data_IF_373526921515
#
_entry.id   IF_373526921515
#
_cell.length_a   1.000
_cell.length_b   1.000
_cell.length_c   1.000
_cell.angle_alpha   90.00
_cell.angle_beta   90.00
_cell.angle_gamma   90.00
#
_symmetry.space_group_name_H-M   'P 1'
#
loop_
_entity.id
_entity.type
_entity.pdbx_description
1 polymer ?
#
# COMPACT_ATOMS: atom_id res chain seq x y z
N UNK A 1 -11.84 -30.80 -43.98
CA UNK A 1 -11.93 -29.99 -42.73
C UNK A 1 -10.85 -30.35 -41.60
N UNK A 2 -9.69 -29.48 -41.02
CA UNK A 2 -9.25 -29.49 -40.03
C UNK A 2 -9.40 -28.94 -38.74
N UNK A 3 -9.78 -29.41 -37.55
CA UNK A 3 -10.27 -29.39 -36.61
C UNK A 3 -9.02 -28.81 -35.89
N UNK A 4 -9.61 -26.88 -35.36
CA UNK A 4 -8.55 -26.41 -34.58
C UNK A 4 -9.11 -26.76 -33.28
N UNK A 5 -8.03 -27.42 -32.68
CA UNK A 5 -8.01 -28.03 -30.84
C UNK A 5 -7.32 -26.44 -30.75
N UNK A 6 -8.27 -25.98 -30.00
CA UNK A 6 -8.26 -24.97 -28.77
C UNK A 6 -7.36 -25.00 -27.90
N UNK A 7 -6.23 -24.28 -27.89
CA UNK A 7 -5.07 -24.56 -27.05
C UNK A 7 -5.82 -23.47 -25.94
N UNK A 8 -5.67 -23.98 -24.48
CA UNK A 8 -6.38 -23.07 -23.45
C UNK A 8 -5.61 -22.16 -23.40
N UNK A 9 -5.88 -21.04 -22.82
CA UNK A 9 -5.09 -20.10 -22.43
C UNK A 9 -4.93 -19.96 -20.95
N UNK A 10 -4.19 -20.64 -20.05
CA UNK A 10 -3.94 -20.74 -19.06
C UNK A 10 -2.80 -20.38 -18.35
N UNK A 11 -2.36 -19.28 -17.80
CA UNK A 11 -0.76 -19.75 -17.30
C UNK A 11 -0.07 -18.36 -18.12
N UNK A 12 -0.51 -17.37 -18.51
CA UNK A 12 0.57 -16.53 -18.44
C UNK A 12 0.90 -15.29 -17.30
N UNK A 13 2.51 -16.68 -16.57
CA UNK A 13 3.32 -16.34 -16.21
C UNK A 13 4.26 -14.85 -16.85
N UNK A 14 3.81 -14.01 -16.30
CA UNK A 14 4.52 -12.58 -16.82
C UNK A 14 6.49 -13.12 -17.05
N UNK A 15 7.13 -13.41 -18.00
CA UNK A 15 8.77 -13.52 -17.69
C UNK A 15 9.14 -12.48 -18.37
N UNK A 16 9.86 -11.99 -17.27
CA UNK A 16 10.35 -11.26 -16.90
C UNK A 16 12.15 -11.61 -17.48
N UNK A 17 12.36 -11.25 -18.70
CA UNK A 17 13.43 -11.46 -19.61
C UNK A 17 14.79 -11.45 -18.93
N UNK A 18 14.47 -12.77 -18.06
CA UNK A 18 16.10 -13.25 -18.21
C UNK A 18 15.66 -14.90 -18.41
N UNK A 19 16.44 -15.85 -19.09
CA UNK A 19 16.36 -16.55 -19.79
C UNK A 19 16.23 -18.40 -18.70
N UNK A 20 16.11 -18.13 -17.79
CA UNK A 20 15.67 -19.19 -17.01
C UNK A 20 14.40 -18.79 -16.01
N UNK A 21 13.63 -19.39 -15.89
CA UNK A 21 11.77 -19.53 -15.51
C UNK A 21 12.57 -19.02 -13.49
N UNK A 22 12.68 -18.18 -13.83
CA UNK A 22 12.75 -17.70 -12.13
C UNK A 22 11.84 -17.98 -11.39
N UNK A 23 11.66 -18.87 -10.57
CA UNK A 23 10.48 -18.77 -9.99
C UNK A 23 9.95 -17.48 -8.98
N UNK A 24 8.87 -16.91 -9.25
CA UNK A 24 8.32 -15.39 -8.47
C UNK A 24 8.70 -15.48 -7.32
N UNK A 25 10.32 -14.67 -7.05
CA UNK A 25 10.65 -14.52 -5.76
C UNK A 25 9.64 -14.12 -4.66
N UNK A 26 8.92 -13.26 -4.94
CA UNK A 26 7.84 -12.75 -3.81
C UNK A 26 6.35 -12.56 -4.59
N UNK A 27 5.46 -13.64 -4.56
CA UNK A 27 4.53 -13.52 -5.30
C UNK A 27 3.32 -13.02 -4.47
N UNK A 28 3.29 -13.32 -3.34
CA UNK A 28 2.70 -12.40 -2.23
C UNK A 28 2.68 -11.34 -2.27
N UNK A 29 3.88 -11.10 -1.98
CA UNK A 29 4.49 -9.11 -1.58
C UNK A 29 3.79 -8.67 -3.45
N UNK A 30 4.03 -8.88 -4.31
CA UNK A 30 4.07 -8.33 -5.68
C UNK A 30 2.33 -8.64 -5.96
N UNK A 31 1.45 -9.48 -5.90
CA UNK A 31 0.16 -9.73 -5.40
C UNK A 31 -0.37 -8.27 -5.13
N UNK A 32 -0.05 -7.93 -3.77
CA UNK A 32 -0.15 -6.77 -3.24
C UNK A 32 0.35 -5.19 -3.79
N UNK A 33 1.01 -5.45 -4.30
CA UNK A 33 1.67 -3.70 -5.27
C UNK A 33 0.67 -3.40 -6.12
N UNK A 34 -0.21 -4.44 -6.36
CA UNK A 34 -1.11 -3.50 -7.48
C UNK A 34 -2.54 -2.99 -6.92
N UNK A 35 -3.16 -3.52 -5.90
CA UNK A 35 -4.36 -3.08 -4.90
C UNK A 35 -3.57 -1.32 -4.34
N UNK A 36 -2.53 -1.87 -3.51
CA UNK A 36 -1.84 -0.49 -2.92
C UNK A 36 -1.33 0.67 -4.50
N UNK A 37 -0.88 0.75 -4.89
CA UNK A 37 -0.77 1.69 -6.38
C UNK A 37 -2.32 1.74 -7.06
N UNK A 38 -3.24 1.26 -7.02
CA UNK A 38 -4.29 1.55 -7.30
C UNK A 38 -5.36 2.60 -6.78
N UNK A 39 -4.91 2.05 -4.95
CA UNK A 39 -5.16 3.21 -4.10
C UNK A 39 -4.73 4.67 -3.98
N UNK A 40 -3.06 4.42 -4.28
CA UNK A 40 -2.16 6.03 -4.27
C UNK A 40 -2.69 6.66 -5.04
N UNK A 41 -3.05 6.12 -6.45
CA UNK A 41 -3.14 6.39 -7.18
C UNK A 41 -4.93 7.76 -7.52
N UNK A 42 -5.43 6.26 -7.01
CA UNK A 42 -6.80 7.19 -6.31
C UNK A 42 -6.66 8.89 -4.67
N UNK A 43 -5.88 8.64 -4.27
CA UNK A 43 -5.70 9.52 -3.35
C UNK A 43 -4.53 10.76 -4.05
N UNK A 44 -3.84 10.07 -5.22
CA UNK A 44 -3.12 11.63 -5.91
C UNK A 44 -4.11 12.39 -6.84
N UNK A 45 -5.04 11.26 -7.63
CA UNK A 45 -6.25 12.03 -8.28
C UNK A 45 -7.36 13.10 -7.23
N UNK A 46 -7.57 12.28 -5.69
CA UNK A 46 -8.49 13.46 -5.21
C UNK A 46 -7.59 14.77 -5.13
N UNK A 47 -6.12 14.63 -4.63
CA UNK A 47 -5.63 16.00 -4.20
C UNK A 47 -5.77 16.70 -5.67
N UNK A 48 -5.50 16.58 -6.93
CA UNK A 48 -5.37 17.22 -8.32
C UNK A 48 -7.22 17.88 -8.52
N UNK A 49 -7.75 16.96 -7.98
CA UNK A 49 -9.38 17.29 -8.30
C UNK A 49 -9.61 18.78 -7.00
N UNK A 50 -9.00 18.35 -5.91
CA UNK A 50 -8.65 19.68 -4.98
C UNK A 50 -7.41 20.62 -5.65
N UNK A 51 -6.76 20.71 -6.53
CA UNK A 51 -5.81 21.70 -7.17
C UNK A 51 -6.88 22.27 -8.09
N UNK A 52 -7.56 21.56 -9.30
CA UNK A 52 -8.09 22.10 -10.22
C UNK A 52 -9.48 23.40 -9.66
N UNK A 53 -10.17 22.58 -8.85
CA UNK A 53 -11.44 23.44 -7.92
C UNK A 53 -11.29 24.51 -7.82
N UNK A 54 -9.83 24.38 -6.47
CA UNK A 54 -9.69 25.81 -5.92
C UNK A 54 -8.65 26.69 -6.45
N UNK A 55 -8.31 26.38 -7.55
CA UNK A 55 -7.07 27.03 -8.37
C UNK A 55 -5.88 26.99 -7.53
N UNK A 56 -5.65 26.34 -6.77
CA UNK A 56 -4.45 26.62 -6.04
C UNK A 56 -3.39 25.45 -6.11
N UNK A 57 -2.60 26.28 -7.02
CA UNK A 57 -1.59 25.30 -7.23
C UNK A 57 -0.38 24.84 -6.80
N UNK A 58 0.07 25.80 -6.02
CA UNK A 58 1.35 25.70 -5.20
C UNK A 58 0.78 26.08 -3.78
N UNK A 59 0.94 24.66 -2.22
CA UNK A 59 0.82 24.87 -0.94
C UNK A 59 -0.16 23.61 -0.82
N UNK A 60 -0.55 24.33 0.18
CA UNK A 60 -1.50 23.04 1.06
C UNK A 60 -2.45 23.30 2.18
N UNK A 61 -2.74 24.99 1.53
CA UNK A 61 -3.87 25.22 1.79
C UNK A 61 -4.39 26.64 0.92
N UNK A 62 -5.66 26.52 1.02
CA UNK A 62 -6.47 27.42 -0.29
C UNK A 62 -6.59 28.45 0.37
N UNK A 63 -6.53 29.66 -0.09
CA UNK A 63 -5.81 30.96 -0.05
C UNK A 63 -7.13 31.36 1.05
N UNK A 64 -8.48 31.33 0.87
CA UNK A 64 -9.54 31.57 0.56
C UNK A 64 -10.76 30.30 1.89
N UNK A 65 -9.71 29.56 2.42
CA UNK A 65 -10.53 28.34 3.64
C UNK A 65 -10.71 29.36 4.65
N UNK A 66 -12.77 28.99 5.06
CA UNK A 66 -13.17 30.02 5.55
C UNK A 66 -13.43 28.48 6.96
N UNK A 67 -13.13 27.68 6.72
CA UNK A 67 -13.13 26.55 7.76
C UNK A 67 -12.15 25.88 8.44
N UNK A 68 -12.24 25.57 9.94
CA UNK A 68 -11.45 25.13 10.56
C UNK A 68 -10.79 23.83 10.06
N UNK A 69 -10.75 23.20 9.32
CA UNK A 69 -10.03 22.53 8.80
C UNK A 69 -10.06 22.30 7.00
N UNK A 70 -8.82 22.58 6.36
CA UNK A 70 -8.43 22.64 4.85
C UNK A 70 -9.09 21.02 4.19
N UNK A 71 -10.06 21.46 3.12
CA UNK A 71 -9.91 19.83 2.42
C UNK A 71 -8.70 19.51 1.80
N UNK A 72 -7.98 20.51 0.75
CA UNK A 72 -6.87 19.88 0.45
C UNK A 72 -5.77 19.51 1.05
N UNK A 73 -5.59 20.14 2.46
CA UNK A 73 -4.89 19.89 3.21
C UNK A 73 -4.94 18.32 4.00
N UNK A 74 -6.20 17.89 4.22
CA UNK A 74 -6.68 16.53 4.53
C UNK A 74 -6.08 16.08 3.35
N UNK A 75 -6.39 15.99 2.12
CA UNK A 75 -6.34 15.09 1.16
C UNK A 75 -4.41 14.76 0.71
N UNK A 76 -3.88 15.86 0.94
CA UNK A 76 -2.06 16.07 1.27
C UNK A 76 -1.63 14.85 2.27
N UNK A 77 -1.98 15.16 3.52
CA UNK A 77 -2.08 14.69 4.87
C UNK A 77 -2.16 13.24 4.44
N UNK A 78 -3.61 12.53 3.98
CA UNK A 78 -3.71 10.77 3.48
C UNK A 78 -3.00 10.18 2.85
N UNK A 79 -2.36 11.17 1.82
CA UNK A 79 -1.12 10.61 0.64
C UNK A 79 0.03 10.35 1.40
N UNK A 80 0.13 12.11 2.10
CA UNK A 80 1.86 11.47 2.46
C UNK A 80 1.93 10.46 3.39
N UNK A 81 0.88 10.80 4.01
CA UNK A 81 0.49 9.31 5.24
C UNK A 81 1.02 8.37 4.68
N UNK A 82 0.17 7.67 3.41
CA UNK A 82 0.18 6.41 2.69
C UNK A 82 1.85 6.04 2.22
N UNK A 83 2.34 6.94 1.77
CA UNK A 83 3.41 7.44 0.63
C UNK A 83 5.21 7.20 1.91
N UNK A 84 4.82 7.32 3.16
CA UNK A 84 5.66 7.48 4.07
C UNK A 84 5.94 5.74 4.60
N UNK A 85 4.87 5.45 4.60
CA UNK A 85 4.94 4.25 5.13
C UNK A 85 4.43 2.64 4.74
N UNK A 86 3.19 2.75 3.17
CA UNK A 86 3.66 1.83 2.66
C UNK A 86 4.18 1.16 1.53
N UNK A 87 5.39 2.04 1.46
CA UNK A 87 6.55 1.44 0.44
C UNK A 87 7.49 0.72 1.58
N UNK A 88 8.06 0.99 2.52
CA UNK A 88 8.29 1.08 3.28
C UNK A 88 8.03 -0.88 4.32
N UNK A 89 6.06 -0.92 4.48
CA UNK A 89 6.00 -2.20 4.79
C UNK A 89 6.52 -3.15 3.44
N UNK A 90 5.46 -2.69 2.37
CA UNK A 90 6.00 -3.49 1.41
C UNK A 90 7.88 -3.69 0.69
N UNK A 91 8.89 -3.10 1.07
CA UNK A 91 9.90 -3.31 0.98
C UNK A 91 10.39 -4.68 2.31
N UNK A 92 9.96 -4.34 3.64
CA UNK A 92 9.97 -5.70 4.64
C UNK A 92 9.40 -6.56 4.18
N UNK A 93 8.04 -6.86 3.81
CA UNK A 93 7.17 -7.98 3.51
C UNK A 93 7.75 -8.61 2.00
N UNK A 94 8.79 -7.74 1.28
CA UNK A 94 9.53 -8.34 0.25
C UNK A 94 10.55 -8.71 0.67
N UNK A 95 11.01 -8.64 1.88
CA UNK A 95 12.62 -8.98 2.42
C UNK A 95 12.38 -10.16 3.20
N UNK A 96 11.30 -10.45 3.99
CA UNK A 96 10.16 -11.42 4.78
C UNK A 96 9.80 -12.52 3.99
N UNK A 97 9.57 -12.20 2.72
CA UNK A 97 9.10 -13.64 1.88
C UNK A 97 10.51 -14.11 0.61
N UNK A 98 11.83 -12.87 0.79
CA UNK A 98 12.75 -13.55 0.09
C UNK A 98 13.28 -14.33 1.04
N UNK A 99 13.19 -14.07 2.08
CA UNK A 99 13.89 -14.80 3.25
C UNK A 99 13.32 -15.93 3.86
N UNK A 100 11.95 -16.35 3.28
CA UNK A 100 11.38 -17.65 3.56
C UNK A 100 9.95 -17.53 3.79
N UNK A 101 9.53 -16.21 4.34
CA UNK A 101 8.38 -15.83 5.35
C UNK A 101 7.39 -16.70 4.73
N UNK A 102 6.20 -17.36 5.43
CA UNK A 102 4.68 -17.89 4.99
C UNK A 102 4.13 -16.89 3.97
N UNK A 103 3.87 -16.81 2.67
CA UNK A 103 3.01 -16.21 1.71
C UNK A 103 1.74 -16.61 2.31
N UNK A 104 1.25 -16.87 2.64
CA UNK A 104 -0.54 -16.98 3.57
C UNK A 104 -0.39 -15.85 4.77
N UNK A 105 0.60 -16.03 5.24
CA UNK A 105 1.12 -14.43 6.74
C UNK A 105 1.19 -13.37 5.39
N UNK A 106 1.97 -13.45 4.62
CA UNK A 106 2.30 -11.59 3.69
C UNK A 106 0.73 -11.68 3.64
N UNK A 107 -0.27 -12.73 2.86
CA UNK A 107 -0.94 -11.91 2.53
C UNK A 107 -2.27 -11.36 3.49
N UNK A 108 -2.38 -12.13 4.30
CA UNK A 108 -3.73 -11.43 5.12
C UNK A 108 -2.83 -10.02 5.90
N UNK A 109 -1.57 -10.21 6.17
CA UNK A 109 -0.83 -9.01 6.90
C UNK A 109 -0.63 -8.12 5.77
N UNK A 110 -0.76 -7.71 4.62
CA UNK A 110 -0.79 -7.05 3.55
C UNK A 110 -2.32 -6.77 3.09
N UNK A 111 -3.26 -7.85 3.09
CA UNK A 111 -4.39 -7.33 2.79
C UNK A 111 -5.25 -6.49 4.11
N UNK A 112 -4.20 -6.81 5.41
CA UNK A 112 -4.69 -5.90 6.77
C UNK A 112 -4.34 -4.37 6.71
N UNK A 113 -3.02 -4.36 6.23
CA UNK A 113 -2.42 -3.33 6.08
C UNK A 113 -3.35 -2.11 5.05
N UNK A 114 -4.07 -2.78 3.87
CA UNK A 114 -4.54 -1.89 3.01
C UNK A 114 -6.05 -2.01 3.45
N UNK A 115 -6.18 -2.63 4.71
CA UNK A 115 -7.96 -2.15 5.22
C UNK A 115 -7.68 -1.22 6.19
N UNK A 116 -6.71 -1.28 6.77
CA UNK A 116 -6.14 0.10 8.18
C UNK A 116 -6.03 1.15 7.27
N UNK A 117 -5.29 1.24 5.79
CA UNK A 117 -5.12 2.60 5.27
C UNK A 117 -6.01 2.91 4.75
N UNK A 118 -7.14 2.39 4.06
CA UNK A 118 -8.21 2.95 3.58
C UNK A 118 -8.94 3.42 4.80
N UNK A 119 -9.52 2.59 5.42
CA UNK A 119 -9.82 3.32 7.41
C UNK A 119 -9.25 4.16 7.88
N UNK A 120 -7.68 4.47 7.90
CA UNK A 120 -7.66 5.70 8.13
C UNK A 120 -7.34 7.05 7.47
N UNK A 121 -7.46 7.30 5.78
CA UNK A 121 -7.87 8.04 5.28
C UNK A 121 -9.29 8.22 4.96
N UNK A 122 -10.60 7.07 4.65
CA UNK A 122 -11.69 7.54 4.58
C UNK A 122 -12.60 7.47 6.20
N UNK A 123 -12.29 6.85 7.08
CA UNK A 123 -12.80 6.55 8.36
C UNK A 123 -12.09 7.82 9.47
N UNK A 124 -11.30 7.56 9.03
CA UNK A 124 -10.03 8.56 10.20
C UNK A 124 -10.27 10.64 9.98
N UNK A 125 -9.49 10.80 8.49
CA UNK A 125 -9.42 12.19 7.85
C UNK A 125 -10.44 12.62 7.38
N UNK A 126 -10.91 11.76 6.83
CA UNK A 126 -12.02 12.65 5.80
C UNK A 126 -13.27 12.33 6.85
N UNK A 127 -13.76 12.25 7.66
CA UNK A 127 -14.88 12.44 8.19
C UNK A 127 -15.24 13.71 8.83
N UNK A 128 -16.31 14.38 8.95
CA UNK A 128 -16.34 15.88 9.37
C UNK A 128 -15.35 15.83 10.85
N UNK A 129 -15.01 17.35 10.68
CA UNK A 129 -13.96 17.95 11.24
C UNK A 129 -12.54 16.40 11.42
N UNK A 130 -12.64 16.26 10.73
CA UNK A 130 -10.86 15.08 10.86
C UNK A 130 -10.42 14.42 12.23
N UNK A 131 -12.02 13.92 13.00
CA UNK A 131 -11.67 13.38 14.34
C UNK A 131 -12.39 12.00 14.34
N UNK A 132 -12.59 11.21 13.30
CA UNK A 132 -12.56 9.82 12.74
C UNK A 132 -11.87 8.55 13.53
N UNK A 133 -12.42 8.05 14.58
CA UNK A 133 -11.73 6.78 15.42
C UNK A 133 -10.61 6.12 14.37
N UNK A 134 -11.01 6.08 13.01
CA UNK A 134 -10.41 5.09 12.03
C UNK A 134 -8.84 5.54 12.06
N UNK A 135 -8.51 7.35 12.32
CA UNK A 135 -7.11 7.59 12.51
C UNK A 135 -6.22 7.15 13.42
N UNK A 136 -6.69 6.97 14.59
CA UNK A 136 -6.66 6.00 15.94
C UNK A 136 -6.17 4.73 15.27
N UNK A 137 -6.87 4.14 14.82
CA UNK A 137 -6.96 2.75 14.58
C UNK A 137 -5.98 2.39 13.43
N UNK A 138 -5.86 3.06 12.67
CA UNK A 138 -5.45 3.22 11.57
C UNK A 138 -3.72 3.29 11.54
N UNK A 139 -3.50 4.18 12.21
CA UNK A 139 -2.37 4.71 12.78
C UNK A 139 -1.67 3.26 13.31
N UNK A 140 -2.21 3.35 14.69
CA UNK A 140 -1.88 1.63 15.96
C UNK A 140 -1.92 0.80 14.76
N UNK A 141 -2.68 0.35 14.43
CA UNK A 141 -2.65 -1.05 13.86
C UNK A 141 -1.54 -1.06 12.29
N UNK A 142 -1.62 -0.15 11.88
CA UNK A 142 -0.34 0.01 10.99
C UNK A 142 1.34 -0.02 11.60
N UNK A 143 1.30 0.38 12.48
CA UNK A 143 2.46 0.34 13.25
C UNK A 143 2.71 -1.11 14.14
N UNK A 144 1.83 -1.51 14.17
CA UNK A 144 1.63 -3.06 14.62
C UNK A 144 1.85 -4.39 13.58
N UNK A 145 1.34 -3.97 12.32
CA UNK A 145 2.38 -4.10 11.36
C UNK A 145 3.38 -4.12 10.96
N UNK A 146 3.76 -3.33 10.49
CA UNK A 146 5.39 -3.06 10.54
C UNK A 146 5.73 -3.77 10.95
N UNK A 147 5.47 -3.31 12.96
CA UNK A 147 6.79 -3.87 14.08
C UNK A 147 6.25 -5.69 13.61
N UNK A 148 5.67 -6.14 13.10
CA UNK A 148 4.96 -7.74 13.15
C UNK A 148 5.57 -8.32 12.09
N UNK A 149 5.89 -7.42 10.97
CA UNK A 149 6.40 -7.57 9.55
C UNK A 149 7.94 -7.24 9.86
N UNK A 150 8.41 -6.66 10.59
CA UNK A 150 9.78 -6.09 11.16
C UNK A 150 10.12 -7.45 11.77
N UNK A 151 9.77 -7.46 12.74
CA UNK A 151 10.43 -8.42 13.99
C UNK A 151 9.93 -10.25 13.11
N UNK A 152 8.96 -10.22 12.44
CA UNK A 152 9.60 -11.60 11.61
C UNK A 152 10.58 -11.63 11.01
N UNK A 153 10.41 -10.69 9.96
CA UNK A 153 12.27 -10.90 9.11
C UNK A 153 13.59 -10.69 9.99
N UNK A 154 13.05 -10.12 11.15
CA UNK A 154 14.39 -9.94 11.60
C UNK A 154 14.40 -11.69 12.43
N UNK A 155 13.38 -12.40 12.96
CA UNK A 155 13.55 -13.56 13.19
C UNK A 155 13.99 -14.81 12.29
N UNK A 156 13.63 -14.49 11.05
CA UNK A 156 14.41 -15.40 9.78
C UNK A 156 15.50 -15.44 9.55
N UNK A 157 15.94 -13.89 9.98
CA UNK A 157 17.56 -13.54 9.62
C UNK A 157 18.29 -13.68 11.35
N UNK A 158 17.98 -14.34 12.21
CA UNK A 158 18.36 -13.72 13.61
C UNK A 158 19.67 -14.91 13.63
N UNK A 159 20.04 -15.83 12.46
CA UNK A 159 21.28 -16.47 12.81
C UNK A 159 22.53 -15.73 12.17
N UNK A 160 22.22 -14.67 11.62
CA UNK A 160 23.73 -13.50 10.83
C UNK A 160 23.47 -12.66 12.13
N UNK A 161 22.49 -12.33 13.09
CA UNK A 161 23.10 -11.11 14.45
C UNK A 161 23.84 -11.99 15.06
N UNK A 162 23.74 -13.36 15.56
CA UNK A 162 24.26 -13.91 16.54
C UNK A 162 25.64 -14.16 16.20
N UNK A 163 26.23 -13.77 15.19
CA UNK A 163 27.83 -14.21 15.07
C UNK A 163 28.58 -13.15 15.80
#
# INVERSE_FOLDING_TARGET
MVNYVSIPAEKMATKVGLGVPMPLLAPATATWAAPFAAYYIFLQNRIVYQRITTKTVIGDKVKDSKGDVDPLYLATRAQLNFAENVPLILGIALLAELNGANRTYINYTLGTLLALRISHAELGLLIKDAKGPGRIVGYYGTQTVLAGLAGYAAYLIKDFWMI
#
